data_IF_016428553969
#
_entry.id   IF_016428553969
#
_cell.length_a   1.000
_cell.length_b   1.000
_cell.length_c   1.000
_cell.angle_alpha   90.00
_cell.angle_beta   90.00
_cell.angle_gamma   90.00
#
_symmetry.space_group_name_H-M   'P 1'
#
loop_
_entity.id
_entity.type
_entity.pdbx_description
1 polymer ?
#
# COMPACT_ATOMS: atom_id res chain seq x y z
N UNK A 1 15.85 4.42 -29.56
CA UNK A 1 14.69 5.03 -28.51
C UNK A 1 13.53 4.34 -28.03
N UNK A 2 13.66 3.22 -27.27
CA UNK A 2 11.96 2.47 -26.93
C UNK A 2 11.69 3.25 -25.57
N UNK A 3 10.53 3.60 -25.85
CA UNK A 3 9.69 4.57 -25.10
C UNK A 3 9.72 3.88 -24.30
N UNK A 4 9.46 3.86 -22.14
CA UNK A 4 9.14 3.06 -21.71
C UNK A 4 7.64 2.71 -21.91
N UNK A 5 6.81 2.02 -21.58
CA UNK A 5 5.50 1.23 -21.87
C UNK A 5 5.02 2.28 -21.06
N UNK A 6 3.25 2.76 -21.12
CA UNK A 6 2.73 3.45 -19.91
C UNK A 6 2.74 2.57 -18.40
N UNK A 7 2.94 1.55 -18.81
CA UNK A 7 2.71 0.51 -17.13
C UNK A 7 3.93 0.51 -16.60
N UNK A 8 5.29 0.32 -17.03
CA UNK A 8 6.55 0.60 -16.67
C UNK A 8 6.47 2.18 -15.48
N UNK A 9 5.90 2.78 -16.07
CA UNK A 9 6.59 4.36 -15.77
C UNK A 9 5.25 4.09 -14.33
N UNK A 10 4.03 3.32 -14.97
CA UNK A 10 3.36 3.82 -13.44
C UNK A 10 3.82 2.62 -12.61
N UNK A 11 4.14 1.83 -12.59
CA UNK A 11 4.95 0.70 -11.70
C UNK A 11 6.77 1.01 -11.15
N UNK A 12 7.06 1.98 -11.63
CA UNK A 12 8.39 2.54 -11.19
C UNK A 12 7.81 3.63 -9.77
N UNK A 13 6.36 4.10 -10.79
CA UNK A 13 6.25 5.52 -9.68
C UNK A 13 5.47 4.92 -8.36
N UNK A 14 4.72 4.39 -8.08
CA UNK A 14 4.24 3.02 -7.51
C UNK A 14 5.66 2.63 -6.46
N UNK A 15 6.52 2.09 -6.82
CA UNK A 15 7.61 1.73 -6.40
C UNK A 15 8.29 2.56 -5.55
N UNK A 16 8.69 3.71 -6.40
CA UNK A 16 8.79 4.94 -5.12
C UNK A 16 8.07 5.16 -3.30
N UNK A 17 6.85 5.06 -3.80
CA UNK A 17 6.00 5.29 -2.54
C UNK A 17 5.26 3.51 -2.39
N UNK A 18 6.44 3.03 -2.24
CA UNK A 18 6.36 1.54 -1.37
C UNK A 18 7.91 1.78 -0.20
N UNK A 19 8.12 1.55 1.39
CA UNK A 19 8.58 0.86 1.81
C UNK A 19 9.02 -0.55 1.71
N UNK A 20 10.20 -1.05 1.38
CA UNK A 20 10.81 -1.97 2.12
C UNK A 20 10.74 -2.79 3.42
N UNK A 21 9.91 -3.60 3.75
CA UNK A 21 9.97 -4.33 5.26
C UNK A 21 10.72 -5.22 5.12
N UNK A 22 11.98 -5.79 6.24
CA UNK A 22 12.51 -6.63 6.50
C UNK A 22 11.64 -7.70 6.79
N UNK A 23 12.30 -8.99 6.60
CA UNK A 23 11.81 -10.60 7.25
C UNK A 23 12.41 -9.77 9.06
N UNK A 24 11.63 -10.89 9.77
CA UNK A 24 12.09 -10.59 11.00
C UNK A 24 11.14 -11.03 12.09
N UNK A 25 11.12 -11.37 13.36
CA UNK A 25 10.16 -11.70 13.94
C UNK A 25 9.08 -10.66 14.94
N UNK A 26 7.98 -10.15 15.09
CA UNK A 26 7.16 -9.32 15.46
C UNK A 26 6.36 -9.56 16.79
N UNK A 27 6.02 -8.75 17.64
CA UNK A 27 5.12 -8.83 18.83
C UNK A 27 3.92 -8.67 18.40
N UNK A 28 2.65 -9.25 18.07
CA UNK A 28 1.27 -8.43 17.98
C UNK A 28 0.62 -8.32 19.08
N UNK A 29 -0.47 -7.85 19.27
CA UNK A 29 -1.25 -7.32 20.25
C UNK A 29 -2.63 -7.15 20.24
N UNK A 30 -4.09 -8.00 20.85
CA UNK A 30 -5.20 -7.44 20.39
C UNK A 30 -5.18 -6.86 22.06
N UNK A 31 -5.50 -5.69 22.52
CA UNK A 31 -6.20 -5.21 23.33
C UNK A 31 -8.16 -5.99 23.90
N UNK A 32 -8.81 -6.04 22.61
CA UNK A 32 -10.03 -6.50 22.48
C UNK A 32 -9.87 -7.68 23.61
N UNK A 33 -9.31 -8.77 23.27
CA UNK A 33 -8.94 -9.83 23.50
C UNK A 33 -7.71 -10.34 24.73
N UNK A 34 -7.27 -9.02 25.04
CA UNK A 34 -5.95 -9.23 25.48
C UNK A 34 -4.96 -10.03 25.30
N UNK A 35 -4.86 -10.73 23.97
CA UNK A 35 -3.68 -11.42 23.75
C UNK A 35 -2.61 -11.19 23.13
N UNK A 36 -1.19 -11.66 23.33
CA UNK A 36 -0.15 -11.25 22.85
C UNK A 36 0.68 -12.07 22.01
N UNK A 37 1.36 -12.30 21.17
CA UNK A 37 2.26 -12.85 20.47
C UNK A 37 2.75 -12.73 19.57
N UNK A 38 4.14 -13.26 19.37
CA UNK A 38 5.45 -13.23 18.69
C UNK A 38 4.81 -14.01 17.34
N UNK A 39 5.32 -13.81 15.94
CA UNK A 39 5.46 -13.88 14.45
C UNK A 39 6.45 -13.79 14.17
N UNK A 40 7.36 -14.71 12.98
CA UNK A 40 8.05 -14.76 11.92
C UNK A 40 7.46 -13.77 10.65
N UNK A 41 7.83 -12.65 10.50
CA UNK A 41 7.24 -11.94 8.85
C UNK A 41 8.17 -12.81 7.93
N UNK A 42 8.07 -12.68 6.70
CA UNK A 42 8.79 -13.06 5.28
C UNK A 42 9.10 -10.96 4.86
N UNK A 43 9.99 -10.77 4.31
CA UNK A 43 10.22 -9.42 4.15
C UNK A 43 9.08 -9.22 2.27
N UNK A 44 8.18 -7.97 2.71
CA UNK A 44 7.33 -7.14 1.81
C UNK A 44 7.44 -5.96 1.75
N UNK A 45 6.75 -5.70 0.84
CA UNK A 45 6.50 -3.61 0.76
C UNK A 45 4.98 -3.52 1.13
N UNK A 46 5.19 -2.54 1.69
CA UNK A 46 4.45 -1.37 1.97
C UNK A 46 4.22 -0.25 1.76
N UNK A 47 2.80 0.44 1.18
CA UNK A 47 2.83 1.63 0.79
C UNK A 47 2.62 2.40 2.17
N UNK A 48 3.71 3.89 1.32
CA UNK A 48 3.96 4.57 2.14
C UNK A 48 2.46 5.80 2.88
N UNK A 49 1.88 5.61 2.11
CA UNK A 49 0.09 6.21 2.22
C UNK A 49 -0.66 5.11 1.92
N UNK A 50 -1.70 5.73 2.41
CA UNK A 50 -2.86 4.87 1.75
C UNK A 50 -3.10 5.07 0.58
N UNK A 51 -3.82 4.33 -0.38
CA UNK A 51 -4.64 4.37 -1.85
C UNK A 51 -5.28 5.34 -1.88
N UNK A 52 -4.73 6.44 -2.50
CA UNK A 52 -5.63 7.74 -2.56
C UNK A 52 -7.33 7.44 -3.61
N UNK A 53 -8.19 8.29 -3.52
CA UNK A 53 -9.59 8.30 -4.89
C UNK A 53 -8.93 7.98 -6.08
N UNK A 54 -8.42 9.30 -6.18
CA UNK A 54 -7.96 9.39 -8.00
C UNK A 54 -6.65 8.17 -8.23
N UNK A 55 -5.90 7.77 -7.83
CA UNK A 55 -5.27 6.34 -7.52
C UNK A 55 -6.10 5.42 -7.90
N UNK A 56 -7.21 4.78 -7.01
CA UNK A 56 -8.21 4.12 -7.02
C UNK A 56 -9.15 4.53 -8.49
N UNK A 57 -9.44 5.33 -8.27
CA UNK A 57 -10.11 6.05 -10.00
C UNK A 57 -9.55 5.28 -11.09
N UNK A 58 -8.10 5.66 -11.36
CA UNK A 58 -7.38 5.72 -12.32
C UNK A 58 -7.56 4.16 -12.78
N UNK A 59 -7.29 3.04 -11.91
CA UNK A 59 -6.95 1.92 -12.21
C UNK A 59 -8.75 0.91 -12.19
N UNK A 60 -9.81 1.22 -11.75
CA UNK A 60 -11.30 0.85 -11.43
C UNK A 60 -12.13 1.54 -11.88
N UNK A 61 -11.54 2.76 -12.11
CA UNK A 61 -12.85 3.68 -12.59
C UNK A 61 -13.95 4.28 -11.69
N UNK A 62 -13.89 3.98 -11.00
CA UNK A 62 -15.09 4.23 -9.95
C UNK A 62 -14.62 5.17 -8.77
N UNK A 63 -15.29 5.58 -7.58
CA UNK A 63 -15.02 6.07 -6.49
C UNK A 63 -16.11 6.28 -5.19
N UNK A 64 -16.15 4.94 -4.47
CA UNK A 64 -17.18 4.60 -4.04
C UNK A 64 -17.12 5.33 -2.64
N UNK A 65 -15.94 5.72 -2.49
CA UNK A 65 -15.30 6.45 -0.73
C UNK A 65 -16.26 7.40 -0.16
N UNK A 66 -17.53 7.41 0.71
CA UNK A 66 -18.07 8.15 1.82
C UNK A 66 -17.77 10.15 1.40
N UNK A 67 -16.39 9.79 1.83
CA UNK A 67 -16.12 11.24 1.98
C UNK A 67 -15.52 11.20 0.44
N UNK A 68 -15.45 12.30 -0.16
CA UNK A 68 -15.08 13.04 -1.33
C UNK A 68 -13.53 14.16 -1.34
N UNK A 69 -12.46 13.53 -1.99
CA UNK A 69 -11.44 14.14 -2.52
C UNK A 69 -9.91 13.33 -2.93
N UNK A 70 -9.44 13.99 -3.91
CA UNK A 70 -8.78 13.05 -4.94
C UNK A 70 -7.66 12.73 -3.80
N UNK A 71 -6.69 13.32 -3.03
CA UNK A 71 -6.02 12.87 -2.07
C UNK A 71 -6.16 12.24 -0.88
N UNK A 72 -7.57 12.25 -0.93
CA UNK A 72 -8.32 11.53 0.50
C UNK A 72 -8.25 9.46 0.41
N UNK A 73 -8.19 8.89 0.90
CA UNK A 73 -8.79 7.35 1.10
C UNK A 73 -9.78 7.15 0.24
#
# INVERSE_FOLDING_TARGET
MINPTTSDLIISKLNEQLASIPAGKIDLRDDRTKQQWSVEIEPFFLAKFPVTQDVYFDVLKESPSTFKGDKLP
#
